data_IF_023332510573
#
_entry.id   IF_023332510573
#
_cell.length_a   1.000
_cell.length_b   1.000
_cell.length_c   1.000
_cell.angle_alpha   90.00
_cell.angle_beta   90.00
_cell.angle_gamma   90.00
#
_symmetry.space_group_name_H-M   'P 1'
#
loop_
_entity.id
_entity.type
_entity.pdbx_description
1 polymer ?
#
# COMPACT_ATOMS: atom_id res chain seq x y z
N UNK A 1 -34.74 3.56 -14.23
CA UNK A 1 -33.45 2.24 -14.12
C UNK A 1 -32.64 2.64 -13.46
N UNK A 2 -32.42 2.69 -11.57
CA UNK A 2 -31.15 3.03 -11.05
C UNK A 2 -29.96 2.07 -10.73
N UNK A 3 -29.16 2.64 -12.02
CA UNK A 3 -27.66 2.14 -11.45
C UNK A 3 -27.46 1.70 -10.25
N UNK A 4 -26.77 -0.01 -10.33
CA UNK A 4 -26.81 -0.36 -8.81
C UNK A 4 -25.03 0.38 -9.13
N UNK A 5 -24.65 1.14 -8.05
CA UNK A 5 -23.60 1.54 -8.05
C UNK A 5 -22.97 0.37 -7.07
N UNK A 6 -21.39 -0.23 -7.71
CA UNK A 6 -20.97 -1.35 -7.39
C UNK A 6 -20.65 -0.95 -5.68
N UNK A 7 -21.58 -2.06 -4.77
CA UNK A 7 -21.45 -1.76 -3.52
C UNK A 7 -20.14 -2.28 -3.43
N UNK A 8 -19.43 -1.51 -2.35
CA UNK A 8 -18.10 -0.80 -1.77
C UNK A 8 -17.54 -2.25 -1.43
N UNK A 9 -16.39 -2.38 -0.27
CA UNK A 9 -16.03 -3.09 0.39
C UNK A 9 -17.83 -2.63 1.71
N UNK A 10 -18.01 -4.15 2.36
CA UNK A 10 -19.39 -3.92 3.05
C UNK A 10 -19.05 -2.86 4.27
N UNK A 11 -18.10 -2.03 4.63
CA UNK A 11 -17.70 -1.49 5.72
C UNK A 11 -18.05 0.05 5.25
N UNK A 12 -18.65 0.67 6.45
CA UNK A 12 -19.25 2.33 6.73
C UNK A 12 -17.72 2.57 6.33
N UNK A 13 -18.44 4.30 5.93
CA UNK A 13 -17.02 5.05 5.17
C UNK A 13 -16.44 5.53 6.52
N UNK A 14 -16.62 5.44 7.53
CA UNK A 14 -16.20 5.55 8.79
C UNK A 14 -14.93 4.98 9.04
N UNK A 15 -15.14 3.62 9.08
CA UNK A 15 -14.15 2.64 9.52
C UNK A 15 -13.97 1.86 7.91
N UNK A 16 -13.72 1.80 6.50
CA UNK A 16 -13.26 1.28 5.59
C UNK A 16 -12.50 0.40 5.27
N UNK A 17 -11.93 0.07 6.49
CA UNK A 17 -10.74 -1.22 6.19
C UNK A 17 -11.42 -2.23 6.42
N UNK A 18 -11.98 -3.13 5.58
CA UNK A 18 -12.21 -4.66 6.40
C UNK A 18 -11.07 -5.84 6.44
N UNK A 19 -11.45 -6.63 7.87
CA UNK A 19 -10.70 -7.30 8.15
C UNK A 19 -10.51 -8.83 7.82
N UNK A 20 -9.63 -9.61 7.24
CA UNK A 20 -10.03 -10.57 6.60
C UNK A 20 -11.14 -11.61 7.24
N UNK A 21 -11.63 -11.06 7.99
CA UNK A 21 -13.12 -11.59 8.99
C UNK A 21 -14.26 -10.30 8.47
N UNK A 22 -14.72 -10.44 7.10
CA UNK A 22 -15.19 -9.57 6.44
C UNK A 22 -16.36 -8.49 7.55
N UNK A 23 -16.63 -9.85 8.88
CA UNK A 23 -17.77 -8.95 9.75
C UNK A 23 -17.20 -7.39 10.54
N UNK A 24 -15.64 -7.38 10.55
CA UNK A 24 -14.92 -6.48 11.33
C UNK A 24 -14.39 -5.20 10.15
N UNK A 25 -14.30 -4.35 10.74
CA UNK A 25 -14.29 -3.15 9.80
C UNK A 25 -13.66 -1.78 10.54
N UNK A 26 -12.28 -1.39 10.31
CA UNK A 26 -11.38 -0.56 10.87
C UNK A 26 -11.31 1.05 10.39
N UNK A 27 -11.30 1.83 11.35
CA UNK A 27 -10.86 3.04 10.52
C UNK A 27 -8.86 2.90 9.98
N UNK A 28 -8.90 3.69 9.12
CA UNK A 28 -6.75 3.61 8.81
C UNK A 28 -6.14 3.50 9.92
N UNK A 29 -6.65 4.56 10.88
CA UNK A 29 -5.74 4.89 12.10
C UNK A 29 -5.52 3.95 12.82
N UNK A 30 -6.10 2.40 12.77
CA UNK A 30 -5.78 1.39 13.79
C UNK A 30 -5.63 0.00 12.91
N UNK A 31 -4.99 0.64 11.49
CA UNK A 31 -4.17 0.04 10.87
C UNK A 31 -2.98 -0.07 11.07
N UNK A 32 -1.99 -1.18 11.31
CA UNK A 32 -0.45 -0.89 11.92
C UNK A 32 -0.55 0.07 12.53
N UNK A 33 -0.66 0.49 14.26
CA UNK A 33 -0.42 1.48 15.28
C UNK A 33 0.22 0.18 16.26
N UNK A 34 0.33 -0.95 15.87
CA UNK A 34 1.15 -1.69 16.95
C UNK A 34 0.35 -2.38 18.23
N UNK A 35 -1.11 -2.27 18.11
CA UNK A 35 -2.18 -2.93 18.84
C UNK A 35 -3.47 -4.32 18.16
N UNK A 36 -3.53 -4.91 18.36
CA UNK A 36 -4.19 -6.36 17.11
C UNK A 36 -5.80 -5.77 17.76
N UNK A 37 -6.46 -5.00 16.44
CA UNK A 37 -7.22 -4.65 16.84
C UNK A 37 -8.33 -5.49 15.47
N UNK A 38 -8.00 -6.04 14.76
CA UNK A 38 -8.46 -7.15 13.92
C UNK A 38 -8.54 -8.61 15.18
N UNK A 39 -9.58 -9.44 14.55
CA UNK A 39 -9.62 -10.90 15.78
C UNK A 39 -8.05 -11.77 15.15
N UNK A 40 -8.12 -11.70 14.21
CA UNK A 40 -6.75 -12.48 13.84
C UNK A 40 -5.76 -11.59 13.60
N UNK A 41 -5.43 -10.39 14.05
CA UNK A 41 -4.39 -9.68 14.27
C UNK A 41 -4.08 -8.71 12.41
N UNK A 42 -4.93 -8.97 12.13
CA UNK A 42 -4.36 -9.11 10.44
C UNK A 42 -3.96 -7.70 9.76
N UNK A 43 -4.82 -6.61 10.50
CA UNK A 43 -3.89 -4.94 10.81
C UNK A 43 -2.90 -4.87 11.16
N UNK A 44 -1.99 -5.84 11.43
CA UNK A 44 -0.25 -5.96 12.50
C UNK A 44 0.08 -6.59 11.25
N UNK A 45 -0.06 -7.32 10.31
CA UNK A 45 0.91 -8.18 9.44
C UNK A 45 1.48 -7.12 8.92
N UNK A 46 2.85 -7.78 8.82
CA UNK A 46 3.99 -6.93 8.49
C UNK A 46 3.70 -6.47 6.80
N UNK A 47 3.38 -7.36 6.01
CA UNK A 47 3.27 -7.13 4.50
C UNK A 47 1.90 -6.07 4.21
N UNK A 48 1.24 -6.29 5.11
CA UNK A 48 0.04 -5.24 5.38
C UNK A 48 0.69 -3.81 5.74
N UNK A 49 1.30 -3.54 6.84
CA UNK A 49 2.14 -2.70 7.02
C UNK A 49 3.58 -2.06 6.15
N UNK A 50 4.25 -2.53 5.20
CA UNK A 50 4.81 -2.30 4.48
C UNK A 50 3.89 -1.59 3.41
N UNK A 51 2.65 -1.84 3.04
CA UNK A 51 1.62 -1.31 2.09
C UNK A 51 1.38 -0.13 2.48
N UNK A 52 0.62 0.07 3.93
CA UNK A 52 0.39 0.76 4.62
C UNK A 52 1.26 1.86 4.22
N UNK A 53 2.65 2.12 4.77
CA UNK A 53 3.79 2.83 4.76
C UNK A 53 4.48 3.34 3.91
N UNK A 54 4.06 2.38 2.17
CA UNK A 54 4.55 3.22 1.18
C UNK A 54 4.07 4.35 0.54
N UNK A 55 5.01 5.31 0.37
CA UNK A 55 4.32 6.84 -0.39
C UNK A 55 3.89 6.64 -1.85
N UNK A 56 2.79 7.42 -2.09
CA UNK A 56 2.14 8.11 -3.20
C UNK A 56 3.41 7.51 -4.53
N UNK A 57 3.08 7.07 -5.36
CA UNK A 57 3.78 7.03 -6.56
C UNK A 57 4.27 8.48 -6.93
N UNK A 58 3.26 9.64 -6.70
CA UNK A 58 3.94 10.84 -7.64
C UNK A 58 5.01 11.36 -6.72
N UNK A 59 4.87 11.31 -4.91
CA UNK A 59 6.04 11.35 -4.44
C UNK A 59 7.41 10.58 -4.97
N UNK A 60 7.32 9.18 -4.94
CA UNK A 60 8.62 8.45 -5.37
C UNK A 60 8.94 9.16 -6.55
N UNK A 61 8.19 9.33 -7.37
CA UNK A 61 8.69 9.72 -8.98
C UNK A 61 9.58 11.17 -8.76
N UNK A 62 8.78 12.04 -7.77
CA UNK A 62 9.58 13.68 -7.27
C UNK A 62 11.21 13.34 -6.77
N UNK A 63 11.21 12.15 -5.88
CA UNK A 63 12.02 12.05 -5.12
C UNK A 63 13.16 11.38 -6.10
N UNK A 64 12.86 10.36 -6.89
CA UNK A 64 13.87 9.68 -7.88
C UNK A 64 14.35 10.69 -9.39
N UNK A 65 13.71 11.35 -9.78
CA UNK A 65 13.49 12.65 -10.43
C UNK A 65 14.58 13.20 -10.07
N UNK A 66 14.38 13.72 -8.97
CA UNK A 66 15.63 14.67 -8.50
C UNK A 66 17.08 14.35 -8.03
N UNK A 67 16.97 12.79 -7.98
CA UNK A 67 18.87 11.79 -7.65
C UNK A 67 18.53 11.16 -8.77
N UNK A 68 18.02 11.32 -10.27
CA UNK A 68 18.01 10.18 -11.05
C UNK A 68 19.35 9.94 -11.48
N UNK A 69 20.58 11.02 -11.79
CA UNK A 69 21.66 11.04 -12.37
C UNK A 69 22.41 9.74 -11.57
N UNK A 70 22.50 10.03 -10.22
CA UNK A 70 23.23 8.96 -9.84
C UNK A 70 22.53 8.21 -8.88
N UNK A 71 21.45 8.18 -8.74
CA UNK A 71 20.34 7.13 -8.23
C UNK A 71 20.03 5.64 -9.03
N UNK A 72 19.69 6.35 -10.05
CA UNK A 72 19.17 4.99 -10.87
C UNK A 72 20.16 4.08 -11.64
N UNK A 73 21.58 4.72 -12.19
CA UNK A 73 22.43 3.89 -12.51
C UNK A 73 23.27 3.04 -11.29
N UNK A 74 23.26 3.55 -10.28
CA UNK A 74 24.52 3.06 -9.07
C UNK A 74 23.21 2.12 -8.40
N UNK A 75 21.44 2.35 -8.17
CA UNK A 75 20.79 1.15 -7.37
C UNK A 75 19.58 0.58 -7.53
N UNK A 76 19.02 1.77 -8.47
CA UNK A 76 17.55 1.09 -9.57
C UNK A 76 17.46 0.70 -10.68
N UNK A 77 19.01 0.22 -11.27
CA UNK A 77 18.71 0.29 -12.74
C UNK A 77 18.64 1.30 -14.01
N UNK A 78 17.69 1.20 -14.41
CA UNK A 78 17.40 1.78 -15.70
C UNK A 78 16.29 2.20 -16.04
N UNK A 79 15.65 2.83 -16.64
CA UNK A 79 14.44 3.04 -17.13
C UNK A 79 14.04 4.48 -16.90
N UNK A 80 12.86 4.97 -16.68
CA UNK A 80 12.05 5.74 -16.63
C UNK A 80 11.73 6.11 -14.94
N UNK A 81 12.01 7.53 -14.04
CA UNK A 81 11.66 7.81 -13.05
C UNK A 81 9.93 7.14 -12.49
N UNK A 82 9.14 7.21 -13.86
CA UNK A 82 7.93 6.99 -13.37
C UNK A 82 7.46 5.70 -13.03
N UNK A 83 8.21 4.18 -13.98
CA UNK A 83 7.91 3.16 -14.32
C UNK A 83 8.69 2.69 -12.53
N UNK A 84 10.16 3.29 -12.22
CA UNK A 84 10.77 3.10 -11.02
C UNK A 84 10.01 3.20 -10.45
N UNK A 85 9.28 4.24 -10.06
CA UNK A 85 8.46 4.86 -8.90
C UNK A 85 7.49 4.21 -8.75
N UNK A 86 6.64 3.38 -10.00
CA UNK A 86 5.50 2.84 -10.11
C UNK A 86 5.71 1.38 -9.11
N UNK A 87 6.59 0.87 -10.29
CA UNK A 87 7.39 -0.73 -9.30
C UNK A 87 7.51 -0.64 -8.11
N UNK A 88 8.46 0.38 -7.98
CA UNK A 88 8.67 0.71 -6.05
C UNK A 88 7.75 0.69 -5.33
N UNK A 89 6.67 1.44 -5.54
CA UNK A 89 5.23 1.94 -4.34
C UNK A 89 4.38 0.75 -4.90
N UNK A 90 4.06 -0.58 -5.69
CA UNK A 90 3.34 -1.39 -5.82
C UNK A 90 4.15 -2.78 -5.78
N UNK A 91 5.45 -3.33 -6.32
CA UNK A 91 5.65 -4.34 -6.04
C UNK A 91 5.52 -4.66 -4.41
N UNK A 92 4.84 -6.44 -4.47
CA UNK A 92 4.08 -7.26 -3.74
C UNK A 92 4.81 -7.68 -2.13
N UNK A 93 6.69 -7.71 -2.68
CA UNK A 93 7.29 -8.01 -1.76
C UNK A 93 8.83 -7.42 -2.50
N UNK A 94 9.99 -7.45 -1.42
CA UNK A 94 11.36 -7.77 -1.61
C UNK A 94 11.98 -9.04 -2.08
N UNK A 95 11.24 -10.13 -0.74
CA UNK A 95 11.65 -11.40 -0.67
C UNK A 95 10.37 -11.87 -1.40
N UNK A 96 10.76 -12.39 -2.81
CA UNK A 96 10.15 -14.19 -3.29
C UNK A 96 11.35 -14.58 -3.36
N UNK A 97 12.34 -15.36 -3.16
CA UNK A 97 13.39 -16.22 -3.55
C UNK A 97 12.49 -17.85 -3.37
N UNK A 98 12.17 -18.06 -4.71
CA UNK A 98 12.62 -19.09 -4.95
C UNK A 98 13.66 -19.65 -6.37
#
# INVERSE_FOLDING_TARGET
MKEAVPVGNGCPVTAPWPCQQYSFCLSFAFVCDGEIDCPDGYDENPRLCVAKNRPAVALLEGFIRKYRDWLVPKYLGDGETKFIAYNLAIKEAVYDTE
#
